data_IF_408029335973
#
_entry.id   IF_408029335973
#
_cell.length_a   1.000
_cell.length_b   1.000
_cell.length_c   1.000
_cell.angle_alpha   90.00
_cell.angle_beta   90.00
_cell.angle_gamma   90.00
#
_symmetry.space_group_name_H-M   'P 1'
#
loop_
_entity.id
_entity.type
_entity.pdbx_description
1 polymer ?
#
# COMPACT_ATOMS: atom_id res chain seq x y z
N UNK A 1 -0.77 6.08 -9.06
CA UNK A 1 -1.57 7.02 -8.21
C UNK A 1 -0.82 8.24 -8.10
N UNK A 2 0.42 8.44 -7.24
CA UNK A 2 1.09 9.49 -7.78
C UNK A 2 1.19 10.26 -9.26
N UNK A 3 1.73 9.56 -10.47
CA UNK A 3 1.84 10.05 -11.52
C UNK A 3 0.45 10.33 -11.96
N UNK A 4 -0.23 9.41 -11.69
CA UNK A 4 -1.55 9.61 -12.21
C UNK A 4 -2.50 10.88 -12.13
N UNK A 5 -2.24 10.95 -10.45
CA UNK A 5 -2.77 12.09 -9.36
C UNK A 5 -2.25 13.76 -10.43
N UNK A 6 -0.58 13.59 -10.81
CA UNK A 6 -0.26 14.72 -11.47
C UNK A 6 -0.17 15.01 -12.66
N UNK A 7 -0.79 14.04 -13.52
CA UNK A 7 -1.75 14.14 -14.79
C UNK A 7 -2.43 14.85 -14.81
N UNK A 8 -3.81 14.54 -13.96
CA UNK A 8 -5.07 14.93 -14.10
C UNK A 8 -4.97 16.40 -13.27
N UNK A 9 -3.73 16.59 -12.36
CA UNK A 9 -3.63 18.30 -11.74
C UNK A 9 -3.10 18.97 -12.86
N UNK A 10 -2.48 18.97 -14.09
CA UNK A 10 -1.89 19.22 -14.55
C UNK A 10 -3.04 19.87 -16.03
N UNK A 11 -4.17 18.25 -16.22
CA UNK A 11 -5.19 18.58 -16.53
C UNK A 11 -6.40 20.08 -16.07
N UNK A 12 -5.74 20.51 -14.78
CA UNK A 12 -6.85 21.13 -14.31
C UNK A 12 -8.00 20.63 -13.06
N UNK A 13 -8.01 19.29 -13.28
CA UNK A 13 -9.01 18.69 -12.85
C UNK A 13 -9.25 18.33 -11.46
N UNK A 14 -10.35 18.12 -10.39
CA UNK A 14 -10.43 18.40 -8.82
C UNK A 14 -10.30 17.23 -8.75
N UNK A 15 -8.78 17.03 -8.52
CA UNK A 15 -8.22 15.70 -8.12
C UNK A 15 -8.07 15.29 -6.39
N UNK A 16 -8.09 14.41 -5.84
CA UNK A 16 -7.10 14.45 -4.59
C UNK A 16 -6.56 13.06 -5.05
N UNK A 17 -5.53 13.18 -4.01
CA UNK A 17 -4.95 11.87 -3.33
C UNK A 17 -4.64 10.96 -2.09
N UNK A 18 -5.35 10.10 -1.88
CA UNK A 18 -5.03 9.23 -0.71
C UNK A 18 -4.37 7.84 -0.72
N UNK A 19 -3.55 7.75 0.03
CA UNK A 19 -2.19 6.48 0.43
C UNK A 19 -1.63 6.64 1.78
N UNK A 20 -0.96 5.25 1.95
CA UNK A 20 -0.12 5.32 3.14
C UNK A 20 1.10 5.88 2.80
N UNK A 21 1.57 7.10 2.39
CA UNK A 21 2.65 7.44 2.43
C UNK A 21 2.79 8.81 2.74
N UNK A 22 1.55 9.27 3.26
CA UNK A 22 2.02 10.41 4.43
C UNK A 22 2.18 10.59 5.74
N UNK A 23 2.23 11.26 6.02
CA UNK A 23 2.40 11.49 7.67
C UNK A 23 0.75 11.23 8.30
N UNK A 24 0.85 10.72 9.73
CA UNK A 24 -0.08 10.12 10.08
C UNK A 24 -1.47 11.05 10.60
N UNK A 25 -0.69 12.51 10.88
CA UNK A 25 -1.42 13.85 10.65
C UNK A 25 -2.53 13.70 9.68
N UNK A 26 -1.40 14.01 8.54
CA UNK A 26 -1.93 14.96 7.27
C UNK A 26 -2.69 13.37 6.84
N UNK A 27 -2.81 12.27 6.77
CA UNK A 27 -3.52 10.64 6.25
C UNK A 27 -4.55 11.71 7.29
N UNK A 28 -5.11 11.55 8.68
CA UNK A 28 -6.33 11.71 9.23
C UNK A 28 -6.83 12.81 8.43
N UNK A 29 -6.23 13.90 8.19
CA UNK A 29 -7.28 15.17 7.49
C UNK A 29 -7.74 14.93 6.50
N UNK A 30 -7.06 14.16 5.61
CA UNK A 30 -7.07 13.99 4.33
C UNK A 30 -8.28 12.81 4.02
N UNK A 31 -8.28 11.78 5.10
CA UNK A 31 -9.19 10.94 5.71
C UNK A 31 -10.78 11.69 5.79
N UNK A 32 -10.54 12.81 6.69
CA UNK A 32 -12.11 13.40 6.71
C UNK A 32 -11.98 14.14 5.67
N UNK A 33 -11.23 14.85 5.26
CA UNK A 33 -12.13 15.53 3.82
C UNK A 33 -12.53 14.71 2.92
N UNK A 34 -11.68 13.02 2.78
CA UNK A 34 -12.23 12.40 1.43
C UNK A 34 -13.87 11.53 1.98
N UNK A 35 -13.96 11.16 3.37
CA UNK A 35 -15.40 11.55 4.05
C UNK A 35 -16.31 12.29 3.85
N UNK A 36 -16.51 13.47 3.73
CA UNK A 36 -17.25 14.96 4.01
C UNK A 36 -17.04 15.30 2.54
N UNK A 37 -16.23 14.53 1.59
CA UNK A 37 -16.80 14.33 -0.20
C UNK A 37 -17.37 13.62 -0.78
N UNK A 38 -17.41 12.24 -0.23
CA UNK A 38 -17.87 11.23 -0.94
C UNK A 38 -18.23 9.85 -0.13
N UNK A 39 -18.38 10.58 0.87
CA UNK A 39 -18.98 9.73 1.82
C UNK A 39 -21.05 9.46 2.55
N UNK A 40 -21.37 8.98 3.03
CA UNK A 40 -22.64 8.86 3.04
C UNK A 40 -23.74 9.86 3.50
N UNK A 41 -23.21 11.25 4.48
CA UNK A 41 -23.71 12.45 4.71
C UNK A 41 -23.30 13.41 4.16
N UNK A 42 -22.19 13.05 2.81
CA UNK A 42 -21.54 14.18 2.15
C UNK A 42 -23.04 15.02 1.14
N UNK A 43 -23.33 15.79 1.54
CA UNK A 43 -24.74 16.79 1.21
C UNK A 43 -24.30 18.80 1.53
N UNK A 44 -24.26 19.54 0.17
CA UNK A 44 -24.11 19.02 -1.29
C UNK A 44 -23.05 18.13 -1.38
N UNK A 45 -22.77 16.91 -2.34
CA UNK A 45 -22.21 16.45 -3.43
C UNK A 45 -21.02 17.32 -3.67
N UNK A 46 -20.12 17.70 -4.36
CA UNK A 46 -19.37 18.41 -5.12
C UNK A 46 -19.76 17.68 -6.61
N UNK A 47 -19.64 18.88 -7.46
CA UNK A 47 -20.39 18.73 -9.02
C UNK A 47 -19.56 17.84 -9.40
N UNK A 48 -18.06 17.56 -9.42
CA UNK A 48 -17.35 16.87 -9.59
C UNK A 48 -15.97 16.68 -8.74
N UNK A 49 -15.60 15.50 -8.34
CA UNK A 49 -14.27 15.11 -7.85
C UNK A 49 -14.23 13.83 -7.86
N UNK A 50 -12.52 14.13 -8.24
CA UNK A 50 -11.35 12.67 -8.65
C UNK A 50 -10.98 12.21 -7.89
N UNK A 51 -11.43 11.02 -6.95
CA UNK A 51 -10.37 10.64 -5.90
C UNK A 51 -9.47 9.61 -6.66
N UNK A 52 -8.01 9.61 -6.72
CA UNK A 52 -6.59 9.18 -6.50
C UNK A 52 -6.87 8.30 -5.64
N UNK A 53 -6.91 7.00 -5.50
CA UNK A 53 -6.47 6.14 -4.20
C UNK A 53 -5.20 4.94 -4.41
N UNK A 54 -4.81 4.24 -3.17
CA UNK A 54 -4.37 2.68 -3.00
C UNK A 54 -5.39 2.29 -2.17
N UNK A 55 -5.01 1.04 -2.16
CA UNK A 55 -5.81 0.13 -1.63
C UNK A 55 -6.25 0.84 -0.19
N UNK A 56 -5.72 1.63 0.34
CA UNK A 56 -5.76 2.22 1.45
C UNK A 56 -7.00 2.55 1.83
N UNK A 57 -7.88 2.69 1.01
CA UNK A 57 -9.27 3.36 0.75
C UNK A 57 -10.30 1.80 0.64
N UNK A 58 -9.97 0.62 0.75
CA UNK A 58 -10.47 -0.69 0.73
C UNK A 58 -10.99 -1.07 1.87
N UNK A 59 -10.12 -0.62 3.12
CA UNK A 59 -10.37 -0.85 4.36
C UNK A 59 -10.95 0.27 5.19
N UNK A 60 -12.03 0.18 5.56
CA UNK A 60 -12.96 1.34 6.42
C UNK A 60 -13.39 2.38 6.14
N UNK A 61 -13.42 2.78 4.59
CA UNK A 61 -14.25 4.03 4.52
C UNK A 61 -15.25 3.70 3.62
N UNK A 62 -16.57 4.22 4.08
CA UNK A 62 -18.24 4.44 3.85
C UNK A 62 -18.12 5.44 2.68
N UNK A 63 -17.32 4.92 1.68
CA UNK A 63 -17.24 6.45 0.20
C UNK A 63 -18.16 5.20 -1.01
N UNK A 64 -18.97 6.46 -1.94
CA UNK A 64 -19.66 6.52 -2.37
C UNK A 64 -19.22 7.04 -3.94
N UNK A 65 -19.22 6.08 -4.65
CA UNK A 65 -18.51 6.94 -6.21
C UNK A 65 -19.63 6.75 -7.07
N UNK A 66 -19.90 7.26 -8.39
CA UNK A 66 -20.65 7.01 -9.51
C UNK A 66 -20.39 6.82 -10.58
N UNK A 67 -19.00 6.68 -10.68
CA UNK A 67 -17.96 5.84 -11.83
C UNK A 67 -16.82 5.51 -10.98
N UNK A 68 -16.07 4.10 -11.22
CA UNK A 68 -14.95 3.58 -10.43
C UNK A 68 -14.04 3.45 -11.79
N UNK A 69 -12.98 3.64 -11.58
CA UNK A 69 -11.71 2.62 -12.61
C UNK A 69 -10.51 2.19 -11.90
N UNK A 70 -9.92 1.22 -11.70
CA UNK A 70 -9.26 0.17 -10.96
C UNK A 70 -8.34 -0.40 -11.68
N UNK A 71 -6.91 -0.90 -10.91
CA UNK A 71 -6.11 -1.95 -11.69
C UNK A 71 -6.99 -3.15 -11.70
N UNK A 72 -6.18 -3.85 -12.68
CA UNK A 72 -6.61 -5.53 -12.56
C UNK A 72 -5.93 -5.80 -10.84
N UNK A 73 -6.75 -6.50 -10.46
CA UNK A 73 -6.18 -7.17 -9.07
C UNK A 73 -6.80 -8.52 -8.99
N UNK A 74 -6.56 -9.21 -7.35
CA UNK A 74 -7.46 -10.01 -7.54
C UNK A 74 -9.19 -10.01 -7.42
N UNK A 75 -10.02 -11.01 -8.04
CA UNK A 75 -11.21 -10.50 -8.50
C UNK A 75 -11.99 -10.40 -7.01
N UNK A 76 -11.92 -10.81 -5.89
CA UNK A 76 -12.53 -10.14 -4.84
C UNK A 76 -12.13 -9.11 -4.66
N UNK A 77 -11.38 -8.36 -4.29
CA UNK A 77 -10.50 -7.00 -4.46
C UNK A 77 -11.56 -6.14 -5.11
N UNK A 78 -11.43 -6.49 -6.66
CA UNK A 78 -12.13 -5.73 -7.64
C UNK A 78 -13.33 -5.60 -7.05
N UNK A 79 -13.94 -6.58 -6.52
CA UNK A 79 -15.61 -6.22 -6.31
C UNK A 79 -15.67 -5.47 -4.60
N UNK A 80 -15.03 -6.26 -4.11
CA UNK A 80 -14.87 -5.07 -2.88
C UNK A 80 -14.66 -3.60 -3.26
N UNK A 81 -13.95 -3.25 -4.24
CA UNK A 81 -13.89 -2.13 -4.69
C UNK A 81 -15.02 -1.61 -5.33
N UNK A 82 -16.11 -2.38 -6.38
CA UNK A 82 -16.59 -2.35 -6.94
C UNK A 82 -18.30 -2.29 -5.89
N UNK A 83 -17.68 -2.51 -4.75
CA UNK A 83 -18.66 -2.41 -3.56
C UNK A 83 -19.35 -0.69 -2.94
N UNK A 84 -18.29 0.21 -3.30
CA UNK A 84 -18.23 1.45 -3.25
C UNK A 84 -18.82 2.57 -4.24
N UNK A 85 -18.95 1.17 -5.59
CA UNK A 85 -19.74 2.02 -6.62
C UNK A 85 -21.61 2.58 -6.49
N UNK A 86 -22.36 3.11 -6.23
CA UNK A 86 -23.75 3.74 -5.81
C UNK A 86 -23.74 2.98 -4.88
N UNK A 87 -22.83 2.94 -4.05
CA UNK A 87 -22.95 2.41 -2.72
C UNK A 87 -24.53 2.92 -1.81
N UNK A 88 -24.84 4.07 -1.82
CA UNK A 88 -26.11 4.70 -1.30
C UNK A 88 -27.01 4.97 -2.19
N UNK A 89 -27.72 4.79 -1.46
CA UNK A 89 -29.25 5.07 -2.22
C UNK A 89 -29.30 6.63 -2.42
N UNK A 90 -28.93 7.28 -3.78
CA UNK A 90 -29.33 8.63 -3.99
C UNK A 90 -29.97 9.02 -5.15
N UNK A 91 -30.83 9.76 -4.94
CA UNK A 91 -31.61 10.65 -6.14
C UNK A 91 -30.94 10.53 -7.09
N UNK A 92 -31.71 10.14 -8.63
CA UNK A 92 -30.96 10.30 -10.19
C UNK A 92 -30.18 11.71 -10.11
N UNK A 93 -30.82 12.84 -9.43
CA UNK A 93 -30.18 14.19 -9.66
C UNK A 93 -28.48 14.44 -9.31
N UNK A 94 -28.39 13.31 -8.29
CA UNK A 94 -27.04 13.45 -7.71
C UNK A 94 -26.20 12.54 -8.07
N UNK A 95 -26.87 11.59 -9.25
CA UNK A 95 -25.79 11.01 -9.89
C UNK A 95 -24.92 11.60 -11.55
N UNK A 96 -25.51 12.88 -11.63
CA UNK A 96 -24.70 13.85 -12.42
C UNK A 96 -25.22 13.02 -13.91
N UNK A 97 -26.21 12.50 -14.33
CA UNK A 97 -26.52 11.57 -15.49
C UNK A 97 -25.34 9.65 -15.04
N UNK A 98 -25.06 9.83 -14.08
CA UNK A 98 -24.24 8.50 -14.04
C UNK A 98 -24.90 7.55 -13.27
N UNK A 99 -26.15 7.38 -14.11
CA UNK A 99 -27.48 6.14 -13.55
C UNK A 99 -26.66 4.46 -13.40
N UNK A 100 -25.90 4.48 -14.65
CA UNK A 100 -25.50 3.22 -14.40
C UNK A 100 -24.56 2.58 -13.69
N UNK A 101 -23.62 1.97 -12.84
CA UNK A 101 -23.31 1.53 -12.14
C UNK A 101 -22.00 0.98 -13.00
N UNK A 102 -21.33 1.85 -13.46
CA UNK A 102 -19.69 1.50 -14.35
C UNK A 102 -18.43 1.50 -13.41
N UNK A 103 -17.86 0.42 -13.75
CA UNK A 103 -16.38 0.12 -13.71
C UNK A 103 -15.53 -0.02 -14.43
N UNK A 104 -14.32 0.48 -14.71
CA UNK A 104 -13.58 0.35 -15.63
C UNK A 104 -12.35 -0.09 -15.35
N UNK A 105 -12.06 -1.54 -15.77
CA UNK A 105 -10.60 -2.22 -15.56
C UNK A 105 -9.28 -2.03 -16.25
N UNK A 106 -8.22 -1.52 -15.50
CA UNK A 106 -6.96 -1.16 -16.28
C UNK A 106 -6.45 -2.70 -16.72
N UNK A 107 -6.26 -2.87 -18.16
CA UNK A 107 -5.07 -3.82 -18.25
C UNK A 107 -6.40 -5.23 -18.64
N UNK A 108 -7.33 -4.72 -19.40
CA UNK A 108 -8.42 -5.47 -20.00
C UNK A 108 -8.33 -5.81 -21.44
N UNK A 109 -7.95 -4.72 -21.96
CA UNK A 109 -7.85 -3.89 -23.76
C UNK A 109 -7.34 -5.11 -24.31
N UNK A 110 -6.39 -6.43 -23.92
CA UNK A 110 -5.59 -7.12 -24.57
C UNK A 110 -6.40 -7.95 -25.73
N UNK A 111 -6.75 -7.77 -27.05
CA UNK A 111 -7.33 -9.16 -27.99
C UNK A 111 -6.12 -10.15 -28.15
N UNK A 112 -6.55 -10.96 -27.55
CA UNK A 112 -5.65 -12.32 -27.57
C UNK A 112 -4.30 -12.56 -27.27
N UNK A 113 -3.12 -11.80 -26.74
CA UNK A 113 -2.23 -11.66 -25.46
C UNK A 113 -2.59 -11.61 -23.99
N UNK A 114 -1.72 -12.09 -23.69
CA UNK A 114 -1.78 -12.20 -21.92
C UNK A 114 -1.52 -10.76 -21.75
N UNK A 115 -2.55 -9.89 -20.41
CA UNK A 115 -2.52 -8.42 -20.26
C UNK A 115 -0.63 -8.49 -19.59
N UNK A 116 0.02 -7.16 -19.88
CA UNK A 116 1.52 -6.89 -19.28
C UNK A 116 1.39 -6.80 -18.12
N UNK A 117 1.20 -7.69 -17.21
CA UNK A 117 1.20 -7.80 -15.63
C UNK A 117 2.95 -6.85 -14.75
N UNK A 118 3.66 -7.29 -15.46
CA UNK A 118 4.99 -6.62 -15.54
C UNK A 118 4.58 -4.82 -15.60
N UNK A 119 6.02 -4.33 -16.18
CA UNK A 119 6.51 -3.09 -16.62
C UNK A 119 5.41 -2.82 -17.93
N UNK A 120 4.96 -1.42 -18.23
CA UNK A 120 4.80 -0.50 -17.01
C UNK A 120 3.64 -0.20 -15.49
N UNK A 121 2.93 -1.67 -15.51
CA UNK A 121 1.95 -1.88 -14.92
C UNK A 121 2.52 -1.79 -13.39
N UNK A 122 2.85 -3.30 -13.67
CA UNK A 122 3.97 -3.83 -11.73
C UNK A 122 2.92 -4.33 -10.91
N UNK A 123 1.75 -4.97 -12.01
CA UNK A 123 0.66 -5.75 -11.04
C UNK A 123 1.41 -6.74 -10.28
N UNK A 124 1.57 -7.86 -10.92
CA UNK A 124 2.60 -8.81 -10.23
C UNK A 124 3.80 -8.15 -9.42
N UNK A 125 3.96 -7.67 -8.56
CA UNK A 125 4.63 -7.18 -7.83
C UNK A 125 4.24 -6.92 -6.44
N UNK A 126 2.92 -6.69 -6.47
CA UNK A 126 1.99 -6.82 -5.61
C UNK A 126 1.07 -8.14 -5.32
N UNK A 127 0.80 -8.41 -6.41
CA UNK A 127 -0.47 -9.43 -5.97
C UNK A 127 0.31 -11.18 -6.74
N UNK A 128 -0.16 -11.95 -6.57
CA UNK A 128 -0.13 -13.45 -7.43
C UNK A 128 -0.13 -13.45 -9.05
N UNK A 129 1.07 -13.40 -9.48
CA UNK A 129 0.80 -13.32 -10.72
C UNK A 129 -0.15 -14.41 -10.92
N UNK A 130 -0.31 -15.83 -11.02
CA UNK A 130 -1.17 -16.52 -11.27
C UNK A 130 -2.73 -15.94 -10.96
N UNK A 131 -2.95 -15.48 -9.68
CA UNK A 131 -4.15 -15.20 -9.25
C UNK A 131 -4.86 -13.71 -10.65
N UNK A 132 -3.94 -12.95 -10.65
CA UNK A 132 -4.00 -12.05 -11.76
C UNK A 132 -4.54 -12.20 -13.12
N UNK A 133 -3.94 -13.02 -13.92
CA UNK A 133 -3.70 -14.14 -15.08
C UNK A 133 -5.20 -14.87 -14.75
N UNK A 134 -5.53 -15.49 -13.57
CA UNK A 134 -6.70 -16.14 -13.69
C UNK A 134 -7.80 -14.77 -13.60
N UNK A 135 -8.02 -13.81 -13.10
CA UNK A 135 -8.68 -12.77 -12.65
C UNK A 135 -9.24 -12.14 -14.10
N UNK A 136 -8.21 -11.67 -15.11
CA UNK A 136 -8.10 -11.60 -16.41
C UNK A 136 -9.22 -12.47 -16.79
N UNK A 137 -8.69 -13.72 -17.11
CA UNK A 137 -9.51 -14.80 -17.56
C UNK A 137 -10.57 -14.66 -17.73
N UNK A 138 -11.11 -15.45 -16.05
CA UNK A 138 -12.36 -15.13 -15.48
C UNK A 138 -13.21 -13.92 -16.50
N UNK A 139 -12.55 -12.35 -16.15
CA UNK A 139 -13.20 -11.42 -16.34
C UNK A 139 -13.35 -11.14 -18.24
N UNK A 140 -12.09 -11.70 -18.93
CA UNK A 140 -12.47 -11.66 -20.41
C UNK A 140 -13.90 -11.97 -20.95
N UNK A 141 -14.41 -11.06 -21.66
CA UNK A 141 -15.36 -11.22 -22.57
C UNK A 141 -17.04 -10.64 -21.58
N UNK A 142 -16.42 -10.58 -20.19
CA UNK A 142 -17.52 -9.95 -19.29
C UNK A 142 -17.90 -8.60 -19.37
N UNK A 143 -19.08 -8.13 -19.75
CA UNK A 143 -19.21 -7.09 -19.63
C UNK A 143 -20.14 -6.51 -18.97
N UNK A 144 -20.84 -7.47 -18.10
CA UNK A 144 -21.83 -7.07 -16.83
C UNK A 144 -21.71 -8.17 -15.77
N UNK A 145 -21.99 -7.48 -14.97
CA UNK A 145 -21.71 -8.51 -13.29
C UNK A 145 -23.04 -8.26 -12.82
N UNK A 146 -23.72 -9.23 -12.64
CA UNK A 146 -24.98 -9.15 -11.57
C UNK A 146 -24.47 -9.11 -10.19
N UNK A 147 -24.30 -8.69 -9.35
CA UNK A 147 -24.36 -8.07 -7.89
C UNK A 147 -25.69 -8.82 -7.04
N UNK A 148 -26.01 -9.27 -6.39
CA UNK A 148 -25.04 -10.13 -5.45
C UNK A 148 -24.62 -11.73 -5.98
N UNK A 149 -25.44 -11.92 -7.31
CA UNK A 149 -25.28 -13.43 -7.54
C UNK A 149 -24.08 -13.88 -8.08
N UNK A 150 -23.58 -12.97 -8.91
CA UNK A 150 -22.12 -13.30 -9.92
C UNK A 150 -20.78 -13.27 -8.51
N UNK A 151 -21.47 -13.17 -7.56
CA UNK A 151 -19.73 -13.11 -6.45
C UNK A 151 -19.34 -14.27 -6.24
N UNK A 152 -19.88 -15.08 -5.50
CA UNK A 152 -19.12 -16.65 -5.42
C UNK A 152 -18.63 -17.15 -6.45
N UNK A 153 -19.54 -16.99 -8.09
CA UNK A 153 -18.96 -18.08 -8.86
C UNK A 153 -17.57 -16.87 -9.92
N UNK A 154 -17.71 -15.70 -9.66
CA UNK A 154 -16.30 -14.93 -10.07
C UNK A 154 -15.10 -15.33 -8.96
N UNK A 155 -15.27 -15.42 -7.26
CA UNK A 155 -14.61 -15.57 -6.54
C UNK A 155 -14.03 -17.53 -6.87
N UNK A 156 -14.52 -18.18 -6.86
CA UNK A 156 -14.68 -20.04 -6.84
C UNK A 156 -13.72 -19.72 -8.14
N UNK A 157 -14.27 -18.95 -9.55
CA UNK A 157 -13.57 -19.33 -11.07
C UNK A 157 -12.16 -18.84 -11.15
N UNK A 158 -12.29 -17.57 -9.59
CA UNK A 158 -10.16 -17.52 -9.83
C UNK A 158 -9.28 -18.29 -8.91
N UNK A 159 -10.18 -18.86 -7.89
CA UNK A 159 -9.59 -19.29 -6.70
C UNK A 159 -9.60 -21.08 -6.58
N UNK A 160 -10.61 -21.98 -7.50
CA UNK A 160 -10.86 -22.78 -7.51
C UNK A 160 -10.52 -23.78 -8.68
N UNK A 161 -10.70 -22.49 -9.88
CA UNK A 161 -11.51 -22.89 -11.13
C UNK A 161 -10.38 -23.14 -11.88
N UNK A 162 -10.47 -24.65 -12.77
CA UNK A 162 -9.12 -24.52 -13.56
C UNK A 162 -8.46 -23.51 -14.56
N UNK A 163 -7.13 -23.46 -15.31
CA UNK A 163 -6.51 -22.63 -16.08
C UNK A 163 -8.05 -22.32 -17.22
N UNK A 164 -8.17 -20.90 -16.99
CA UNK A 164 -9.24 -20.65 -18.25
C UNK A 164 -8.54 -20.70 -19.70
N UNK A 165 -7.60 -21.35 -20.11
CA UNK A 165 -6.93 -21.72 -20.88
C UNK A 165 -7.40 -21.64 -22.85
N UNK A 166 -8.71 -22.05 -22.52
CA UNK A 166 -9.23 -22.42 -23.64
C UNK A 166 -9.34 -20.64 -24.91
N UNK A 167 -8.71 -21.49 -26.16
CA UNK A 167 -8.55 -20.77 -26.85
C UNK A 167 -7.61 -18.97 -26.83
N UNK A 168 -6.66 -19.56 -25.71
CA UNK A 168 -5.17 -18.60 -25.37
C UNK A 168 -4.30 -19.12 -26.53
N UNK A 169 -2.98 -18.87 -26.92
CA UNK A 169 -2.26 -19.30 -27.47
C UNK A 169 -0.90 -20.25 -26.82
N UNK A 170 -0.51 -21.10 -27.33
CA UNK A 170 0.69 -21.74 -26.25
C UNK A 170 1.94 -21.27 -25.58
N UNK A 171 2.06 -20.34 -25.69
CA UNK A 171 2.75 -19.02 -25.07
C UNK A 171 1.83 -18.74 -23.62
N UNK A 172 0.73 -18.39 -23.66
CA UNK A 172 -0.17 -18.24 -22.94
C UNK A 172 -0.20 -19.27 -22.09
N UNK A 173 -1.09 -20.04 -22.17
CA UNK A 173 -0.84 -21.74 -21.25
C UNK A 173 0.25 -22.15 -20.41
N UNK A 174 1.47 -21.87 -21.87
CA UNK A 174 2.89 -21.98 -20.61
C UNK A 174 3.07 -20.89 -19.36
N UNK A 175 2.53 -19.79 -19.62
CA UNK A 175 2.51 -18.42 -18.94
C UNK A 175 2.11 -18.66 -17.56
N UNK A 176 0.22 -19.51 -17.59
CA UNK A 176 -0.39 -20.09 -16.66
C UNK A 176 0.09 -21.28 -15.94
N UNK A 177 1.17 -21.81 -16.27
CA UNK A 177 1.78 -23.01 -16.26
C UNK A 177 2.56 -22.26 -14.92
N UNK A 178 3.79 -21.92 -15.46
CA UNK A 178 5.16 -21.47 -15.07
C UNK A 178 4.37 -20.45 -13.71
N UNK A 179 3.61 -19.46 -14.07
CA UNK A 179 2.89 -18.91 -12.55
C UNK A 179 1.86 -19.48 -11.88
N UNK A 180 1.84 -21.12 -12.06
CA UNK A 180 0.65 -21.64 -11.22
C UNK A 180 2.21 -22.40 -10.40
N UNK A 181 2.96 -23.01 -10.63
CA UNK A 181 4.08 -23.62 -10.50
C UNK A 181 5.08 -22.44 -9.64
N UNK A 182 5.21 -21.55 -9.65
CA UNK A 182 6.02 -20.52 -8.81
C UNK A 182 4.98 -20.35 -7.53
N UNK A 183 4.17 -19.65 -7.94
CA UNK A 183 2.79 -19.67 -6.73
C UNK A 183 2.61 -21.00 -5.50
N UNK A 184 2.59 -22.12 -5.75
CA UNK A 184 2.47 -23.26 -5.63
C UNK A 184 4.16 -23.49 -4.53
N UNK A 185 5.24 -23.00 -5.29
CA UNK A 185 6.10 -23.43 -4.56
C UNK A 185 6.26 -21.73 -3.45
N UNK A 186 5.54 -20.91 -3.28
CA UNK A 186 6.01 -20.14 -2.71
C UNK A 186 4.61 -20.31 -1.58
N UNK A 187 3.64 -20.78 -1.73
CA UNK A 187 2.86 -21.73 -0.62
C UNK A 187 2.88 -22.14 0.01
N UNK A 188 4.00 -23.54 -0.84
CA UNK A 188 5.16 -24.51 0.06
C UNK A 188 6.09 -24.07 1.00
N UNK A 189 6.11 -23.07 0.79
CA UNK A 189 7.46 -22.39 1.69
C UNK A 189 7.06 -21.70 2.80
N UNK A 190 6.29 -20.97 2.47
CA UNK A 190 5.03 -20.00 3.90
C UNK A 190 4.57 -21.12 4.69
N UNK A 191 4.25 -22.25 4.45
CA UNK A 191 3.85 -23.28 4.99
C UNK A 191 4.69 -24.12 5.81
N UNK A 192 6.00 -24.23 5.43
CA UNK A 192 7.14 -24.54 5.95
C UNK A 192 7.38 -24.04 6.98
N UNK A 193 7.72 -22.37 6.61
CA UNK A 193 7.66 -21.12 7.92
C UNK A 193 7.21 -21.22 8.76
N UNK A 194 5.44 -21.46 8.45
CA UNK A 194 4.48 -20.77 9.38
C UNK A 194 4.43 -22.16 10.65
N UNK A 195 5.08 -23.46 9.69
CA UNK A 195 5.07 -24.61 10.91
C UNK A 195 6.38 -24.54 11.84
N UNK A 196 7.54 -23.88 11.41
CA UNK A 196 8.42 -23.56 12.11
C UNK A 196 8.25 -22.43 13.21
N UNK A 197 7.61 -21.79 13.17
CA UNK A 197 7.25 -20.58 13.80
C UNK A 197 5.57 -20.72 14.94
N UNK A 198 5.06 -21.45 14.29
CA UNK A 198 3.45 -21.70 14.87
C UNK A 198 3.80 -22.71 16.45
N UNK A 199 2.58 -21.55 17.21
CA UNK A 199 2.47 -22.62 18.27
C UNK A 199 2.00 -24.17 18.25
N UNK A 200 2.51 -25.12 18.86
CA UNK A 200 1.70 -26.21 18.25
C UNK A 200 0.21 -26.55 18.58
N UNK A 201 -0.12 -27.45 17.63
CA UNK A 201 -1.30 -27.98 17.76
C UNK A 201 -2.32 -28.28 19.69
N UNK A 202 -2.77 -28.01 19.58
CA UNK A 202 -3.42 -28.32 20.70
C UNK A 202 -4.45 -29.40 20.72
N UNK A 203 -4.34 -30.42 19.83
CA UNK A 203 -5.30 -31.71 19.93
C UNK A 203 -4.04 -32.53 19.79
N UNK A 204 -2.85 -32.49 19.76
CA UNK A 204 -1.51 -33.25 20.08
C UNK A 204 -0.44 -33.30 20.91
N UNK A 205 -0.99 -31.92 21.78
CA UNK A 205 0.06 -30.92 22.59
C UNK A 205 1.26 -30.89 22.20
N UNK A 206 1.32 -30.35 20.61
CA UNK A 206 2.67 -30.16 20.39
C UNK A 206 3.06 -28.77 21.00
N UNK A 207 2.29 -28.26 21.23
CA UNK A 207 2.19 -26.58 22.10
C UNK A 207 2.96 -26.37 23.03
N UNK A 208 2.98 -27.89 23.69
CA UNK A 208 3.91 -27.62 24.89
C UNK A 208 5.21 -27.55 24.59
N UNK A 209 6.08 -27.25 23.45
CA UNK A 209 6.95 -27.07 22.91
C UNK A 209 6.92 -25.63 22.14
N UNK A 210 7.47 -24.58 22.91
CA UNK A 210 7.34 -23.12 22.57
C UNK A 210 8.72 -23.42 21.92
N UNK A 211 8.54 -23.36 20.33
CA UNK A 211 10.48 -22.98 19.90
C UNK A 211 10.68 -21.71 20.57
N UNK A 212 12.52 -21.65 20.24
CA UNK A 212 12.75 -19.97 20.94
C UNK A 212 12.23 -18.84 19.46
N UNK A 213 11.40 -18.37 20.35
CA UNK A 213 10.98 -17.17 19.82
C UNK A 213 11.91 -15.93 19.96
N UNK A 214 12.44 -15.23 19.27
CA UNK A 214 12.76 -13.70 18.79
C UNK A 214 12.18 -12.94 18.32
N UNK A 215 12.35 -11.36 18.59
CA UNK A 215 11.89 -10.41 18.14
C UNK A 215 12.47 -10.13 16.49
N UNK A 216 12.10 -9.45 15.90
CA UNK A 216 12.26 -9.16 14.67
C UNK A 216 13.76 -8.18 14.69
N UNK A 217 13.71 -7.94 15.70
CA UNK A 217 14.58 -6.01 15.73
C UNK A 217 16.18 -6.75 17.10
N UNK A 218 16.33 -8.18 17.37
CA UNK A 218 17.25 -8.25 17.82
C UNK A 218 18.47 -8.92 17.34
N UNK A 219 19.59 -8.06 17.47
CA UNK A 219 21.11 -8.38 16.83
C UNK A 219 20.91 -9.86 16.67
N UNK A 220 21.61 -10.65 16.19
CA UNK A 220 22.29 -12.30 16.30
C UNK A 220 21.04 -13.18 15.74
N UNK A 221 20.00 -13.04 15.09
CA UNK A 221 18.77 -13.63 14.47
C UNK A 221 20.09 -14.50 13.32
N UNK A 222 20.69 -15.41 13.61
CA UNK A 222 20.90 -16.66 12.64
C UNK A 222 19.66 -17.32 12.40
N UNK A 223 19.65 -18.66 12.30
CA UNK A 223 18.77 -19.30 11.61
C UNK A 223 17.49 -19.34 12.33
N UNK A 224 16.96 -18.15 12.98
CA UNK A 224 15.81 -18.61 13.58
C UNK A 224 14.42 -16.81 13.09
N UNK A 225 13.55 -17.17 12.67
CA UNK A 225 12.79 -16.80 11.58
C UNK A 225 12.25 -15.44 12.36
N UNK A 226 11.98 -14.46 12.10
CA UNK A 226 11.59 -13.76 13.03
C UNK A 226 9.59 -13.41 12.94
N UNK A 227 9.55 -13.62 13.89
CA UNK A 227 7.79 -13.67 14.18
C UNK A 227 6.92 -12.25 13.67
N UNK A 228 6.63 -12.72 12.17
CA UNK A 228 5.92 -11.80 11.80
C UNK A 228 4.34 -12.47 11.17
N UNK A 229 3.13 -12.27 11.89
CA UNK A 229 2.06 -12.44 11.53
C UNK A 229 1.41 -12.09 10.71
N UNK A 230 2.21 -11.76 9.98
CA UNK A 230 2.09 -11.30 8.43
C UNK A 230 3.34 -11.15 7.30
N UNK A 231 3.48 -12.13 6.62
CA UNK A 231 4.85 -12.43 5.81
C UNK A 231 4.65 -11.10 4.72
N UNK A 232 5.23 -9.80 4.69
CA UNK A 232 5.06 -8.75 4.10
C UNK A 232 6.46 -7.53 4.31
N UNK A 233 6.55 -6.78 3.42
CA UNK A 233 8.36 -6.44 3.28
C UNK A 233 8.43 -5.22 4.34
N UNK A 234 9.32 -5.79 5.26
CA UNK A 234 10.14 -4.78 6.09
C UNK A 234 9.64 -3.62 5.86
N UNK A 235 9.35 -2.87 6.87
CA UNK A 235 8.68 -1.53 7.30
C UNK A 235 9.48 -0.53 8.49
N UNK A 236 9.51 0.50 7.90
CA UNK A 236 10.15 1.09 9.29
C UNK A 236 9.31 2.67 9.42
N UNK A 237 9.25 3.17 10.58
CA UNK A 237 8.80 4.45 10.67
C UNK A 237 9.25 5.53 10.61
N UNK A 238 9.53 6.20 10.09
CA UNK A 238 10.10 7.34 9.74
C UNK A 238 9.70 8.86 9.93
N UNK A 239 10.28 9.72 10.63
CA UNK A 239 10.06 10.93 11.11
C UNK A 239 10.12 11.62 9.99
N UNK A 240 10.33 12.50 9.99
CA UNK A 240 10.76 13.87 8.78
C UNK A 240 10.85 15.35 9.39
N UNK A 241 12.27 15.47 9.19
CA UNK A 241 12.52 16.34 9.86
C UNK A 241 13.15 17.26 8.91
N UNK A 242 13.62 18.65 9.25
CA UNK A 242 14.00 19.88 8.45
C UNK A 242 15.40 20.61 9.36
N UNK A 243 16.37 20.76 8.92
CA UNK A 243 17.29 21.65 9.35
C UNK A 243 16.75 22.47 10.05
N UNK A 244 17.16 23.40 11.72
CA UNK A 244 17.38 24.28 11.70
C UNK A 244 18.79 25.01 12.04
N UNK A 245 18.42 25.93 12.20
CA UNK A 245 20.03 26.84 12.72
C UNK A 245 20.61 26.56 13.73
N UNK A 246 19.83 25.72 14.24
CA UNK A 246 20.55 25.34 15.55
C UNK A 246 20.82 23.94 15.74
N UNK A 247 21.63 23.11 16.62
CA UNK A 247 21.66 21.64 16.62
C UNK A 247 20.83 20.81 16.59
N UNK A 248 19.40 21.48 17.02
CA UNK A 248 17.71 21.17 16.69
C UNK A 248 17.27 20.85 15.46
N UNK A 249 16.04 20.15 16.14
CA UNK A 249 15.50 19.93 14.04
C UNK A 249 13.97 20.69 14.25
N UNK A 250 13.56 20.62 12.90
CA UNK A 250 11.83 21.35 13.06
C UNK A 250 11.25 19.82 12.74
N UNK A 251 9.78 20.09 13.01
CA UNK A 251 8.96 19.13 11.94
C UNK A 251 7.98 19.64 10.76
N UNK A 252 8.19 20.99 10.89
CA UNK A 252 8.12 21.50 9.80
C UNK A 252 8.57 23.14 9.41
N UNK A 253 9.70 23.27 8.23
CA UNK A 253 10.01 24.25 7.91
C UNK A 253 9.41 25.81 8.48
N UNK A 254 8.66 25.79 9.22
CA UNK A 254 7.64 27.24 9.54
C UNK A 254 7.18 26.75 10.85
N UNK A 255 7.84 25.06 11.74
CA UNK A 255 7.72 25.02 13.33
C UNK A 255 8.68 26.64 14.35
N UNK A 256 7.55 26.82 15.38
CA UNK A 256 8.43 27.72 16.07
C UNK A 256 9.38 26.49 17.02
N UNK A 257 8.49 25.38 17.33
CA UNK A 257 8.95 24.34 17.93
C UNK A 257 10.21 23.68 18.04
N UNK A 258 11.90 23.69 18.27
CA UNK A 258 12.34 22.44 17.50
C UNK A 258 12.53 21.27 18.66
N UNK A 259 12.38 20.17 17.90
CA UNK A 259 12.93 19.06 18.42
C UNK A 259 14.12 18.82 18.26
N UNK A 260 14.61 17.69 19.62
CA UNK A 260 15.93 17.22 19.90
C UNK A 260 15.83 15.70 19.98
N UNK A 261 17.03 15.11 19.21
CA UNK A 261 16.86 13.92 18.50
C UNK A 261 18.25 13.06 19.89
N UNK A 262 18.44 13.62 21.28
CA UNK A 262 19.28 13.12 21.87
C UNK A 262 18.40 13.79 23.51
N UNK A 263 17.86 14.69 23.35
CA UNK A 263 16.89 14.33 25.05
C UNK A 263 15.65 13.81 24.71
N UNK A 264 15.77 12.96 25.93
CA UNK A 264 13.90 12.41 26.00
C UNK A 264 12.66 13.08 25.94
N UNK A 265 12.12 13.37 24.77
CA UNK A 265 10.92 14.06 24.98
C UNK A 265 9.71 13.80 25.81
N UNK A 266 9.13 14.72 26.54
CA UNK A 266 7.85 14.99 27.27
C UNK A 266 6.96 13.74 26.67
N UNK A 267 5.61 13.40 27.10
CA UNK A 267 4.85 12.77 26.62
C UNK A 267 3.52 13.69 25.09
N UNK A 268 3.97 14.91 25.17
CA UNK A 268 3.02 15.82 24.57
C UNK A 268 4.10 16.29 23.31
N UNK A 269 5.41 16.28 23.19
CA UNK A 269 6.37 16.48 22.78
C UNK A 269 6.38 15.06 22.14
N UNK A 270 6.52 13.91 22.45
CA UNK A 270 7.05 12.49 21.87
C UNK A 270 5.18 12.04 20.90
N UNK A 271 4.01 12.90 21.27
CA UNK A 271 2.37 12.74 20.91
C UNK A 271 3.18 13.42 19.26
N UNK A 272 3.68 14.51 19.66
CA UNK A 272 3.59 15.61 18.56
C UNK A 272 4.24 15.06 17.21
N UNK A 273 5.93 14.36 17.41
CA UNK A 273 6.63 14.03 16.83
C UNK A 273 6.38 12.77 16.45
N UNK A 274 5.44 11.91 16.79
CA UNK A 274 5.19 10.56 16.48
C UNK A 274 3.77 10.83 15.83
N UNK A 275 2.51 11.53 15.24
CA UNK A 275 1.63 12.12 14.70
C UNK A 275 2.62 12.50 12.98
N UNK A 276 4.28 12.66 13.57
CA UNK A 276 4.17 13.39 11.68
C UNK A 276 5.24 11.82 11.05
N UNK A 277 5.39 11.11 12.20
CA UNK A 277 5.84 9.39 11.66
C UNK A 277 4.70 9.32 9.89
N UNK A 278 5.80 8.74 9.20
CA UNK A 278 4.97 8.14 8.13
C UNK A 278 5.67 6.28 7.83
N UNK A 279 4.86 5.43 7.60
CA UNK A 279 6.05 3.97 7.14
C UNK A 279 6.08 3.88 5.86
N UNK A 280 7.92 3.91 5.90
CA UNK A 280 8.14 3.20 4.72
C UNK A 280 8.83 1.64 4.34
N UNK A 281 8.69 1.48 3.56
CA UNK A 281 8.74 -0.27 3.02
C UNK A 281 9.40 -0.22 1.64
N UNK A 282 10.35 0.74 1.05
CA UNK A 282 11.25 0.72 0.31
C UNK A 282 12.60 -0.14 0.88
N UNK A 283 13.08 -0.99 0.24
CA UNK A 283 14.03 -1.80 0.41
C UNK A 283 15.31 -0.62 0.84
N UNK A 284 16.22 0.58 -0.24
CA UNK A 284 17.07 0.63 0.12
C UNK A 284 17.13 1.95 1.18
N UNK A 285 15.62 2.36 1.26
CA UNK A 285 15.24 3.42 2.45
C UNK A 285 15.36 2.57 3.79
N UNK A 286 14.93 1.61 3.80
CA UNK A 286 14.54 1.15 4.84
C UNK A 286 15.71 0.64 5.79
N UNK A 287 17.12 -0.06 4.48
CA UNK A 287 18.10 0.04 5.52
C UNK A 287 18.57 0.63 5.30
N UNK A 288 19.04 2.21 4.70
CA UNK A 288 19.71 2.83 4.86
C UNK A 288 19.32 3.71 6.19
N UNK A 289 17.98 3.87 6.82
CA UNK A 289 17.27 4.30 7.70
C UNK A 289 17.51 3.30 8.79
N UNK A 290 17.72 2.51 8.83
CA UNK A 290 18.19 1.58 10.24
C UNK A 290 19.76 1.82 10.39
N UNK A 291 21.10 1.60 9.24
CA UNK A 291 21.85 1.80 9.39
C UNK A 291 22.65 3.25 9.44
N UNK A 292 21.63 4.65 9.57
CA UNK A 292 22.13 5.74 9.68
C UNK A 292 22.62 6.13 10.84
N UNK A 293 23.68 6.82 10.83
CA UNK A 293 24.81 7.21 11.82
C UNK A 293 24.06 8.80 12.75
N UNK A 294 22.68 8.98 12.66
CA UNK A 294 21.57 9.69 13.36
C UNK A 294 21.67 9.82 15.08
N UNK A 295 22.31 10.20 15.63
CA UNK A 295 21.79 9.61 17.08
C UNK A 295 20.48 10.10 17.55
N UNK A 296 20.30 8.71 17.85
CA UNK A 296 18.29 8.95 18.69
C UNK A 296 18.10 8.91 19.71
N UNK A 297 19.49 9.02 20.85
CA UNK A 297 19.59 8.31 22.35
C UNK A 297 18.36 8.79 22.94
N UNK A 298 17.75 10.00 23.09
CA UNK A 298 17.02 10.39 23.70
C UNK A 298 15.10 9.65 22.62
N UNK A 299 14.85 9.36 21.57
CA UNK A 299 13.62 8.98 21.40
C UNK A 299 14.17 7.20 21.77
N UNK A 300 14.81 6.88 21.81
CA UNK A 300 15.21 5.32 22.42
C UNK A 300 14.66 4.69 23.63
N UNK A 301 14.81 5.92 24.72
CA UNK A 301 14.27 6.08 25.89
C UNK A 301 12.47 6.36 25.93
N UNK A 302 12.17 6.52 24.92
CA UNK A 302 10.42 7.09 24.91
C UNK A 302 10.19 5.82 24.20
N UNK A 303 8.47 5.53 24.64
CA UNK A 303 7.98 4.43 24.39
C UNK A 303 7.21 4.44 23.08
N UNK A 304 7.33 6.07 22.81
CA UNK A 304 6.09 6.05 21.81
C UNK A 304 7.13 6.29 20.39
N UNK A 305 8.56 6.40 20.51
CA UNK A 305 9.48 7.02 19.68
C UNK A 305 10.72 6.11 19.53
N UNK A 306 10.77 4.92 20.17
CA UNK A 306 12.51 4.34 20.46
C UNK A 306 12.18 3.20 18.72
N UNK A 307 11.06 2.89 17.88
CA UNK A 307 10.94 2.35 16.80
C UNK A 307 10.54 3.43 15.83
N UNK A 308 10.69 4.43 15.69
CA UNK A 308 10.99 5.79 15.05
C UNK A 308 12.54 6.03 14.46
N UNK A 309 12.22 6.44 13.19
CA UNK A 309 13.76 6.88 12.61
C UNK A 309 13.74 8.55 12.19
N UNK A 310 14.61 9.12 12.34
CA UNK A 310 14.57 10.40 11.58
C UNK A 310 14.77 10.34 10.36
N UNK A 311 14.17 11.04 9.31
CA UNK A 311 14.68 11.26 8.49
C UNK A 311 14.66 12.82 8.00
N UNK A 312 16.36 13.29 7.83
CA UNK A 312 15.71 14.61 7.52
C UNK A 312 16.43 15.06 6.12
N UNK A 313 15.65 16.20 5.72
CA UNK A 313 15.62 16.86 4.52
C UNK A 313 16.41 17.63 4.00
N UNK A 314 18.01 17.82 4.37
CA UNK A 314 18.73 18.43 4.19
C UNK A 314 19.27 17.97 2.91
N UNK A 315 19.18 16.95 2.09
CA UNK A 315 19.57 16.83 1.30
C UNK A 315 21.02 15.91 0.73
N UNK A 316 21.17 15.37 1.66
CA UNK A 316 22.71 14.53 2.62
C UNK A 316 21.49 12.78 3.09
N UNK A 317 20.67 13.56 4.40
CA UNK A 317 20.57 12.43 5.42
C UNK A 317 18.77 12.12 4.51
N UNK A 318 18.67 12.35 3.63
CA UNK A 318 17.39 11.85 2.38
C UNK A 318 17.88 11.19 1.45
N UNK A 319 18.96 10.72 1.41
CA UNK A 319 19.29 10.48 0.05
C UNK A 319 20.23 8.80 0.29
N UNK A 320 19.46 7.40 -0.01
CA UNK A 320 19.80 5.82 0.43
C UNK A 320 20.27 5.56 -0.95
N UNK A 321 21.61 5.24 -0.86
CA UNK A 321 22.26 4.56 -2.29
C UNK A 321 22.09 5.39 -3.53
N UNK A 322 20.82 4.56 -4.43
CA UNK A 322 20.41 5.34 -5.22
C UNK A 322 18.99 6.21 -5.18
N UNK A 323 18.69 5.85 -3.96
CA UNK A 323 17.12 6.56 -3.97
C UNK A 323 17.42 7.66 -2.65
N UNK A 324 16.38 8.68 -3.51
CA UNK A 324 16.83 9.99 -2.82
C UNK A 324 15.20 10.11 -2.27
N UNK A 325 14.73 10.57 -1.17
CA UNK A 325 13.63 10.99 -0.58
C UNK A 325 13.04 12.23 -0.38
N UNK A 326 12.13 12.17 -0.80
CA UNK A 326 11.50 14.06 -1.03
C UNK A 326 9.98 13.87 -0.16
N UNK A 327 9.70 14.97 0.20
CA UNK A 327 8.28 15.10 0.79
C UNK A 327 7.71 16.46 0.20
N UNK A 328 6.36 16.12 0.00
CA UNK A 328 5.74 17.23 -0.61
C UNK A 328 4.68 17.00 0.19
N UNK A 329 3.93 17.90 0.80
CA UNK A 329 2.88 18.58 1.15
C UNK A 329 1.29 17.60 0.67
N UNK A 330 1.61 17.59 -0.70
CA UNK A 330 0.41 17.54 -1.40
C UNK A 330 0.54 16.01 -1.79
N UNK A 331 1.36 15.60 -1.97
CA UNK A 331 1.65 14.18 -2.70
C UNK A 331 1.82 12.87 -1.92
N UNK A 332 2.79 13.50 -0.84
CA UNK A 332 3.61 12.65 0.38
C UNK A 332 4.81 12.26 0.14
N UNK A 333 5.07 11.29 0.66
CA UNK A 333 6.34 10.86 0.24
C UNK A 333 7.04 10.74 -1.35
N UNK A 334 7.86 10.79 -2.05
CA UNK A 334 8.29 10.71 -3.16
C UNK A 334 10.18 10.38 -3.40
N UNK A 335 9.90 9.54 -4.31
CA UNK A 335 11.30 8.81 -4.45
C UNK A 335 11.95 9.02 -5.92
N UNK A 336 13.23 9.24 -6.11
CA UNK A 336 13.38 9.82 -6.93
C UNK A 336 14.65 8.73 -7.44
N UNK A 337 15.05 8.36 -8.41
CA UNK A 337 16.24 7.77 -8.90
C UNK A 337 17.48 8.75 -8.54
N UNK A 338 18.93 8.86 -7.67
CA UNK A 338 19.64 9.79 -7.76
C UNK A 338 21.13 9.52 -9.05
N UNK A 339 21.09 10.06 -9.86
CA UNK A 339 21.99 9.88 -10.86
C UNK A 339 23.57 9.75 -10.72
N UNK A 340 23.58 10.85 -9.65
CA UNK A 340 25.53 10.62 -8.99
C UNK A 340 26.08 9.66 -8.33
N UNK A 341 25.37 8.48 -9.07
CA UNK A 341 26.15 7.19 -8.20
C UNK A 341 26.01 6.05 -9.71
N UNK A 342 25.79 6.12 -10.89
CA UNK A 342 26.19 5.40 -12.01
C UNK A 342 27.57 4.97 -12.36
N UNK A 343 28.49 5.53 -11.15
CA UNK A 343 30.10 5.22 -11.43
C UNK A 343 30.46 4.30 -10.10
N UNK A 344 30.09 3.26 -9.49
CA UNK A 344 30.62 2.59 -8.69
C UNK A 344 30.44 1.19 -9.11
#
# INVERSE_FOLDING_TARGET
AQDLYRELRDLNLPARIFHARFPAEVRHRLEVEVTEMFGKRSAPRPDRAILVATQVVEQSLDLDFDVMVTDLAPIDLILQRAGRLHRHARPPEARHGHLIPTLFIAGMEHDGELPPLGAPNYFDTIYDRYILLQTWAVLRGTRQIALPDDVDPLVQGVYEGPPLTRALSSEAVSEFETAKMAMEKEIASDRADARAVGIGNPFDRTWEVVPPLRREDEEGAGRFLPISTRKGRRSVKAVILYPSSSADYLLHPDDAHPVSLTKEPDFREARRIVLQAVRLSRFDVVRGLLEQDVPRTGWERSALLRDCYPLIMDGEHNVFGRTRVEYSPEVGILYERNENKEGE
#
